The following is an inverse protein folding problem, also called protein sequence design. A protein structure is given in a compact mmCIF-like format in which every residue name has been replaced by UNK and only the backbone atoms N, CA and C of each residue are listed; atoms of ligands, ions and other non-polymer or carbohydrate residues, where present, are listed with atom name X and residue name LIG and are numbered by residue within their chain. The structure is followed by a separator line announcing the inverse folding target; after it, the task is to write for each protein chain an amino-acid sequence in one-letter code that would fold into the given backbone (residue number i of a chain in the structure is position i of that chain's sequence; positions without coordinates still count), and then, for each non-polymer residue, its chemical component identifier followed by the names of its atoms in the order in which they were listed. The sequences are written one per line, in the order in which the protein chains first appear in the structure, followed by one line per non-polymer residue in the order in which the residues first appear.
data_IF_923262397761
#
_entry.id   IF_923262397761
#
_cell.length_a   1.000
_cell.length_b   1.000
_cell.length_c   1.000
_cell.angle_alpha   90.00
_cell.angle_beta   90.00
_cell.angle_gamma   90.00
#
_symmetry.space_group_name_H-M   'P 1'
#
loop_
_entity.id
_entity.type
_entity.pdbx_description
1 polymer ?
#
# COMPACT_ATOMS: atom_id res chain seq x y z
N UNK A 1 -11.96 26.54 0.59
CA UNK A 1 -11.37 25.62 -0.66
C UNK A 1 -11.35 24.24 0.16
N UNK A 2 -12.24 23.46 0.20
CA UNK A 2 -12.31 22.08 1.04
C UNK A 2 -11.28 20.83 0.12
N UNK A 3 -10.06 21.01 0.07
CA UNK A 3 -9.37 19.89 -0.36
C UNK A 3 -9.35 18.69 0.13
N UNK A 4 -9.72 17.85 -0.14
CA UNK A 4 -10.01 16.21 0.45
C UNK A 4 -9.18 15.78 0.16
N UNK A 5 -8.01 15.73 0.77
CA UNK A 5 -6.51 14.87 0.94
C UNK A 5 -7.03 13.16 0.52
N UNK A 6 -5.51 13.01 -0.60
CA UNK A 6 -6.02 11.53 -1.13
C UNK A 6 -4.57 11.18 0.24
N UNK A 7 -5.36 10.25 1.33
CA UNK A 7 -4.63 9.71 1.91
C UNK A 7 -4.21 8.18 1.65
N UNK A 8 -2.85 8.18 2.14
CA UNK A 8 -2.08 6.95 2.15
C UNK A 8 -2.26 6.09 3.06
N UNK A 9 -2.34 4.66 3.29
CA UNK A 9 -2.26 3.98 4.59
C UNK A 9 -1.34 2.92 4.31
N UNK A 10 -1.12 2.39 5.17
CA UNK A 10 -0.22 0.61 5.76
C UNK A 10 -0.29 0.19 7.00
N UNK A 11 0.16 -1.00 7.13
CA UNK A 11 -0.13 -1.86 8.34
C UNK A 11 1.11 -2.23 8.58
N UNK A 12 1.09 -1.10 10.42
CA UNK A 12 2.17 -1.69 11.29
C UNK A 12 2.28 -3.02 12.28
N UNK A 13 2.89 -4.26 11.94
CA UNK A 13 3.16 -5.03 12.23
C UNK A 13 4.70 -5.65 12.93
N UNK A 14 4.67 -6.16 14.25
CA UNK A 14 6.41 -6.11 14.75
C UNK A 14 7.16 -5.47 14.19
N UNK A 15 6.98 -3.80 14.64
CA UNK A 15 7.78 -2.88 14.57
C UNK A 15 7.79 -2.14 13.14
N UNK A 16 7.39 -3.17 11.65
CA UNK A 16 7.83 -2.67 10.43
C UNK A 16 6.17 -2.14 9.94
N UNK A 17 6.15 -1.11 9.14
CA UNK A 17 5.11 -0.85 7.92
C UNK A 17 4.71 -0.93 6.97
N UNK A 18 3.32 -1.90 6.71
CA UNK A 18 4.01 -2.53 5.03
C UNK A 18 3.45 -1.84 4.00
N UNK A 19 3.40 -1.36 3.01
CA UNK A 19 2.41 -0.58 1.88
C UNK A 19 2.69 -1.04 0.69
N UNK A 20 1.71 -0.69 -0.11
CA UNK A 20 1.37 -0.96 -1.30
C UNK A 20 1.41 0.29 -2.09
N UNK A 21 2.52 -0.04 -2.85
CA UNK A 21 2.58 1.03 -4.11
C UNK A 21 2.47 0.17 -5.80
N UNK A 22 2.72 1.06 -6.93
CA UNK A 22 2.75 0.66 -7.84
C UNK A 22 4.18 1.09 -8.44
N UNK A 23 4.20 0.30 -9.79
CA UNK A 23 5.79 0.02 -10.66
C UNK A 23 5.56 -0.93 -11.70
N UNK A 24 6.53 -0.59 -12.86
CA UNK A 24 5.52 -1.51 -14.60
C UNK A 24 6.49 -2.83 -14.59
N UNK A 25 7.57 -3.06 -13.57
CA UNK A 25 7.91 -4.53 -14.03
C UNK A 25 6.96 -5.68 -13.41
N UNK A 26 6.37 -6.71 -14.28
CA UNK A 26 6.31 -7.75 -14.07
C UNK A 26 6.56 -8.88 -13.11
N UNK A 27 5.38 -9.73 -12.63
CA UNK A 27 5.88 -10.71 -11.43
C UNK A 27 6.74 -10.14 -10.47
N UNK A 28 6.66 -8.73 -10.78
CA UNK A 28 7.16 -8.09 -8.59
C UNK A 28 6.40 -7.69 -8.12
N UNK A 29 6.41 -8.02 -6.87
CA UNK A 29 5.43 -7.19 -5.49
C UNK A 29 5.68 -5.66 -5.60
N UNK A 30 4.38 -5.05 -5.63
CA UNK A 30 4.38 -3.76 -5.09
C UNK A 30 4.56 -3.33 -3.82
N UNK A 31 4.37 -4.77 -2.86
CA UNK A 31 4.10 -4.68 -1.56
C UNK A 31 5.85 -4.66 -0.70
N UNK A 32 5.84 -3.28 0.08
CA UNK A 32 7.21 -2.93 0.86
C UNK A 32 7.28 -2.45 1.98
N UNK A 33 8.07 -2.73 2.81
CA UNK A 33 8.17 -2.56 4.18
C UNK A 33 8.73 -1.06 4.47
N UNK A 34 8.79 -0.49 5.37
CA UNK A 34 9.52 0.74 5.52
C UNK A 34 9.09 0.90 7.22
N UNK A 35 10.23 1.36 8.00
CA UNK A 35 10.14 2.19 9.34
C UNK A 35 8.85 3.04 9.85
N UNK A 36 7.82 2.05 10.39
CA UNK A 36 6.78 2.74 10.75
C UNK A 36 6.62 4.24 11.24
N UNK A 37 5.77 4.93 10.67
CA UNK A 37 5.37 6.42 11.01
C UNK A 37 6.45 7.33 10.31
N UNK A 38 7.05 6.61 9.42
CA UNK A 38 7.98 7.62 8.47
C UNK A 38 7.26 7.47 7.30
N UNK A 39 6.15 6.57 7.05
CA UNK A 39 6.11 6.29 5.55
C UNK A 39 6.90 6.65 4.27
N UNK A 40 6.32 6.46 2.95
CA UNK A 40 6.83 6.96 1.69
C UNK A 40 7.42 8.44 2.13
N UNK A 41 8.52 8.40 0.94
CA UNK A 41 9.18 9.68 0.81
C UNK A 41 7.96 10.72 -0.03
N UNK A 42 7.71 12.20 1.06
CA UNK A 42 6.83 12.76 0.40
C UNK A 42 5.34 13.03 1.39
N UNK A 43 5.40 11.82 2.32
CA UNK A 43 4.27 11.57 2.94
C UNK A 43 4.43 12.29 4.30
N UNK A 44 3.26 12.94 4.80
CA UNK A 44 3.56 13.25 6.56
C UNK A 44 2.53 12.42 7.40
N UNK A 45 3.06 11.72 8.31
CA UNK A 45 2.31 11.27 9.33
C UNK A 45 1.58 11.67 9.85
N UNK A 46 0.20 11.03 9.74
CA UNK A 46 -0.78 11.62 10.49
C UNK A 46 -1.39 11.33 11.83
N UNK A 47 -1.36 10.10 12.13
CA UNK A 47 -2.04 9.00 12.82
C UNK A 47 -1.79 7.87 12.78
N UNK A 48 -1.52 6.77 14.20
CA UNK A 48 -2.08 5.54 14.03
C UNK A 48 -3.18 4.89 14.68
N UNK A 49 -4.10 3.95 14.05
CA UNK A 49 -5.49 3.78 14.31
C UNK A 49 -4.87 2.11 14.77
N UNK A 50 -5.45 1.72 15.90
CA UNK A 50 -5.09 0.39 16.31
C UNK A 50 -6.70 -0.72 15.55
N UNK A 51 -6.52 -1.53 14.75
CA UNK A 51 -7.06 -1.93 13.83
C UNK A 51 -7.88 -3.75 15.01
N UNK A 52 -6.67 -3.97 16.43
CA UNK A 52 -6.80 -5.25 16.60
C UNK A 52 -5.27 -5.87 17.42
N UNK A 53 -5.64 -7.18 17.27
CA UNK A 53 -4.41 -8.07 17.84
C UNK A 53 -4.29 -9.62 17.30
N UNK A 54 -3.34 -10.07 16.69
CA UNK A 54 -3.40 -11.14 15.97
C UNK A 54 -2.93 -12.30 17.16
N UNK A 55 -2.84 -13.13 17.36
CA UNK A 55 -2.67 -14.79 17.94
C UNK A 55 -1.69 -15.55 16.94
N UNK A 56 -1.50 -14.85 15.25
CA UNK A 56 -0.40 -15.49 14.89
C UNK A 56 1.09 -15.84 14.98
N UNK A 57 1.62 -17.18 15.12
CA UNK A 57 3.10 -16.39 15.44
C UNK A 57 4.19 -15.94 14.38
N UNK A 58 5.36 -15.33 14.57
CA UNK A 58 6.21 -15.03 13.47
C UNK A 58 6.14 -15.43 12.38
N UNK A 59 5.88 -16.77 12.27
CA UNK A 59 6.44 -17.71 10.74
C UNK A 59 4.73 -17.70 10.50
N UNK A 60 3.72 -17.52 11.00
CA UNK A 60 2.35 -17.43 10.59
C UNK A 60 2.52 -15.89 9.65
N UNK A 61 2.59 -15.02 10.36
CA UNK A 61 2.70 -13.81 10.02
C UNK A 61 3.59 -13.71 8.55
N UNK A 62 4.74 -13.79 8.26
CA UNK A 62 5.51 -13.84 7.52
C UNK A 62 4.84 -14.92 6.32
N UNK A 63 4.00 -16.04 6.25
CA UNK A 63 3.04 -16.44 5.53
C UNK A 63 1.77 -15.89 4.98
N UNK A 64 1.39 -15.00 5.82
CA UNK A 64 0.73 -14.22 5.45
C UNK A 64 1.14 -12.79 4.48
N UNK A 65 2.45 -11.79 5.01
CA UNK A 65 3.11 -11.38 4.30
C UNK A 65 3.41 -11.43 3.08
N UNK A 66 3.91 -13.08 2.85
CA UNK A 66 4.42 -13.62 1.86
C UNK A 66 3.10 -14.03 0.52
N UNK A 67 2.32 -14.17 1.30
CA UNK A 67 1.10 -14.56 0.45
C UNK A 67 0.10 -13.47 -0.44
N UNK A 68 0.22 -12.62 0.79
CA UNK A 68 -0.22 -11.31 0.15
C UNK A 68 0.49 -10.71 -0.84
N UNK A 69 1.99 -10.74 -0.67
CA UNK A 69 2.68 -9.81 -2.03
C UNK A 69 2.71 -10.49 -3.09
N UNK A 70 2.36 -11.95 -3.30
CA UNK A 70 2.27 -12.09 -4.86
C UNK A 70 0.94 -11.83 -5.20
N UNK A 71 -0.29 -11.06 -4.32
CA UNK A 71 -1.44 -10.68 -5.30
C UNK A 71 -0.75 -9.11 -5.29
N UNK A 72 -0.43 -8.65 -4.65
CA UNK A 72 -0.56 -7.34 -4.81
C UNK A 72 0.89 -7.06 -5.49
N UNK A 73 0.79 -7.35 -6.30
CA UNK A 73 2.00 -7.26 -7.56
C UNK A 73 2.16 -5.54 -7.93
N UNK A 74 3.21 -4.90 -8.56
CA UNK A 74 3.30 -3.70 -8.69
C UNK A 74 2.33 -3.07 -9.94
N UNK A 75 2.32 -4.00 -11.16
CA UNK A 75 1.45 -3.61 -12.21
C UNK A 75 -0.07 -3.86 -11.96
N UNK A 76 -0.33 -4.22 -10.86
CA UNK A 76 -1.76 -4.43 -10.33
C UNK A 76 -1.89 -2.64 -9.68
N UNK A 77 -1.51 -2.02 -9.35
CA UNK A 77 -1.37 -1.03 -8.41
C UNK A 77 -2.54 -0.16 -9.49
N UNK A 78 -3.85 0.07 -9.01
CA UNK A 78 -4.84 1.06 -9.82
C UNK A 78 -4.91 2.33 -8.37
N UNK A 79 -4.75 3.75 -8.82
CA UNK A 79 -5.41 4.38 -8.25
C UNK A 79 -6.76 4.38 -6.98
N UNK A 80 -7.58 3.81 -8.12
CA UNK A 80 -8.87 3.94 -7.76
C UNK A 80 -9.22 2.99 -7.46
N UNK A 81 -9.04 1.42 -7.97
CA UNK A 81 -9.80 0.16 -8.23
C UNK A 81 -8.83 -0.60 -7.45
N UNK A 82 -7.20 -0.52 -6.53
CA UNK A 82 -6.71 -1.32 -6.31
C UNK A 82 -5.01 -0.45 -6.02
N UNK A 83 -5.76 0.18 -4.42
CA UNK A 83 -4.40 1.25 -4.27
C UNK A 83 -4.24 0.60 -2.53
N UNK A 84 -3.06 1.20 -1.98
CA UNK A 84 -2.33 1.12 -0.62
C UNK A 84 -4.14 0.75 0.08
N UNK A 85 -5.19 1.56 0.30
CA UNK A 85 -5.98 1.28 1.12
C UNK A 85 -6.62 0.01 1.04
N UNK A 86 -6.90 -0.23 -0.48
CA UNK A 86 -7.55 -1.75 -1.01
C UNK A 86 -6.30 -3.01 -0.10
N UNK A 87 -5.04 -2.60 0.21
CA UNK A 87 -4.03 -3.40 0.70
C UNK A 87 -3.49 -3.54 2.50
N UNK A 88 -4.19 -2.01 3.04
CA UNK A 88 -4.78 -1.94 4.29
C UNK A 88 -5.46 -2.66 4.84
N UNK A 89 -6.54 -2.43 4.28
CA UNK A 89 -7.74 -3.08 4.42
C UNK A 89 -7.99 -4.70 4.19
N UNK A 90 -7.33 -5.66 3.14
CA UNK A 90 -7.03 -6.79 3.29
C UNK A 90 -5.87 -7.20 4.05
N UNK A 91 -4.72 -6.33 4.04
CA UNK A 91 -3.84 -7.18 4.96
C UNK A 91 -4.62 -7.18 6.63
N UNK A 92 -5.24 -6.02 7.26
CA UNK A 92 -5.66 -6.17 8.26
C UNK A 92 -6.90 -7.54 8.52
N UNK A 93 -7.75 -7.81 7.76
CA UNK A 93 -8.22 -8.79 7.97
C UNK A 93 -7.79 -10.22 7.76
N UNK A 94 -6.61 -10.27 7.19
CA UNK A 94 -5.98 -11.60 7.10
C UNK A 94 -5.13 -11.72 8.37
N UNK A 95 -4.45 -10.87 8.94
CA UNK A 95 -3.82 -10.57 10.45
C UNK A 95 -4.55 -10.95 11.46
N UNK A 96 -5.88 -10.35 11.71
CA UNK A 96 -7.45 -9.82 12.73
C UNK A 96 -8.42 -10.01 12.45
N UNK A 97 -8.82 -10.45 11.27
CA UNK A 97 -10.51 -11.07 10.98
C UNK A 97 -11.14 -9.79 11.09
N UNK A 98 -10.52 -8.63 10.92
CA UNK A 98 -11.31 -7.55 10.86
C UNK A 98 -10.66 -5.96 9.99
N UNK A 99 -11.38 -5.35 9.14
CA UNK A 99 -11.16 -4.94 7.98
C UNK A 99 -10.71 -3.18 8.74
N UNK A 100 -9.92 -2.90 7.96
CA UNK A 100 -9.21 -1.77 8.05
C UNK A 100 -10.82 -0.32 8.65
N UNK A 101 -10.65 0.64 9.60
CA UNK A 101 -11.57 1.73 9.66
C UNK A 101 -12.32 2.46 8.10
N UNK A 102 -13.32 2.05 8.10
CA UNK A 102 -14.00 2.24 6.42
C UNK A 102 -14.45 3.96 6.48
N UNK A 103 -13.76 4.78 7.48
CA UNK A 103 -13.68 5.86 7.25
C UNK A 103 -12.23 6.39 6.58
N UNK A 104 -11.29 5.99 6.50
CA UNK A 104 -9.50 5.33 6.04
C UNK A 104 -10.18 5.77 4.60
N UNK A 105 -10.65 4.68 4.10
CA UNK A 105 -11.30 4.23 2.84
C UNK A 105 -12.37 5.22 2.19
N UNK A 106 -13.05 5.80 3.14
CA UNK A 106 -13.96 6.95 2.62
C UNK A 106 -13.23 8.06 2.19
N UNK A 107 -12.07 8.45 2.45
CA UNK A 107 -11.16 9.63 2.56
C UNK A 107 -10.01 9.71 1.02
N UNK A 108 -10.44 8.07 1.08
CA UNK A 108 -9.32 8.00 -0.42
C UNK A 108 -10.34 8.17 -1.89
N UNK A 109 -11.65 7.47 -1.24
CA UNK A 109 -13.11 7.60 -2.41
C UNK A 109 -13.34 9.07 -2.24
N UNK A 110 -13.10 10.12 -1.26
CA UNK A 110 -13.51 11.31 -2.23
C UNK A 110 -12.43 11.87 -2.83
N UNK A 111 -11.18 11.19 -2.63
CA UNK A 111 -10.34 12.03 -4.30
C UNK A 111 -10.65 11.66 -5.27
N UNK A 112 -11.35 10.25 -5.23
CA UNK A 112 -11.98 9.78 -6.26
C UNK A 112 -13.30 9.56 -7.09
N UNK A 113 -13.80 10.54 -6.27
CA UNK A 113 -15.35 11.36 -6.40
C UNK A 113 -15.33 12.69 -8.04
N UNK A 114 -13.91 13.12 -7.78
CA UNK A 114 -13.37 13.49 -9.16
C UNK A 114 -12.79 13.13 -9.89
N UNK A 115 -12.90 12.53 -11.03
CA UNK A 115 -11.97 12.01 -12.47
C UNK A 115 -11.62 13.61 -13.36
N UNK A 116 -11.80 14.04 -13.13
CA UNK A 116 -11.47 15.60 -13.50
C UNK A 116 -10.49 16.38 -12.95
N UNK A 117 -9.81 15.97 -11.73
CA UNK A 117 -9.41 16.44 -10.97
C UNK A 117 -7.91 15.92 -10.66
N UNK A 118 -7.67 14.41 -11.62
CA UNK A 118 -6.38 13.91 -11.47
C UNK A 118 -6.08 14.11 -12.59
N UNK A 119 -4.58 14.50 -12.73
CA UNK A 119 -4.17 13.98 -14.45
C UNK A 119 -3.86 12.06 -14.41
N UNK A 120 -4.44 12.24 -15.83
CA UNK A 120 -4.06 10.83 -16.43
C UNK A 120 -2.56 10.74 -15.95
N UNK A 121 -1.76 11.12 -16.09
CA UNK A 121 -0.51 11.07 -16.05
C UNK A 121 -0.05 10.21 -14.58
N UNK A 122 -1.26 10.25 -13.68
CA UNK A 122 -1.20 10.15 -11.96
C UNK A 122 -1.89 8.04 -12.05
N UNK A 123 -2.07 8.46 -13.21
CA UNK A 123 -2.98 6.42 -13.33
C UNK A 123 -2.81 5.74 -13.69
N UNK A 124 -1.51 5.92 -15.00
CA UNK A 124 -0.68 5.29 -15.78
C UNK A 124 0.76 5.32 -14.81
N UNK A 125 1.82 4.09 -14.67
CA UNK A 125 3.31 4.27 -14.45
C UNK A 125 3.81 4.51 -15.37
N UNK A 126 4.72 6.19 -14.69
CA UNK A 126 5.50 6.78 -15.90
C UNK A 126 6.59 5.84 -16.13
N UNK A 127 7.01 5.85 -17.93
CA UNK A 127 7.58 5.01 -18.39
C UNK A 127 9.07 5.63 -18.61
N UNK A 128 9.70 4.41 -17.45
CA UNK A 128 11.65 5.29 -17.20
C UNK A 128 12.17 3.87 -17.53
N UNK A 129 12.89 4.63 -18.46
CA UNK A 129 14.29 4.15 -19.30
C UNK A 129 15.52 3.86 -18.02
N UNK A 130 15.72 2.69 -17.58
CA UNK A 130 16.64 2.55 -16.58
C UNK A 130 16.88 1.18 -16.22
N UNK A 131 16.42 0.15 -16.78
CA UNK A 131 15.59 -1.55 -16.78
C UNK A 131 16.32 -1.93 -15.45
N UNK A 132 17.43 -2.24 -15.65
CA UNK A 132 17.80 -3.26 -14.60
C UNK A 132 18.26 -3.15 -13.46
N UNK A 133 18.69 -1.72 -13.21
CA UNK A 133 19.40 -1.67 -11.45
C UNK A 133 17.98 -1.28 -11.04
N UNK A 134 17.09 -0.66 -11.85
CA UNK A 134 15.56 -1.02 -10.95
C UNK A 134 15.19 -1.49 -10.53
N UNK A 135 14.99 -2.56 -11.55
CA UNK A 135 14.23 -3.83 -11.09
C UNK A 135 14.93 -4.68 -10.30
N UNK A 136 16.55 -4.69 -9.78
CA UNK A 136 16.93 -5.26 -8.51
C UNK A 136 16.90 -4.59 -7.22
N UNK A 137 16.42 -2.85 -7.55
CA UNK A 137 15.93 -2.30 -6.32
C UNK A 137 14.81 -2.77 -6.12
N UNK A 138 13.64 -3.27 -6.70
CA UNK A 138 12.46 -3.90 -6.55
C UNK A 138 12.40 -5.38 -6.11
N UNK A 139 13.21 -6.25 -6.33
CA UNK A 139 13.32 -7.43 -6.27
C UNK A 139 13.64 -7.56 -4.98
N UNK A 140 14.60 -6.88 -4.44
CA UNK A 140 15.70 -7.02 -3.08
C UNK A 140 14.83 -6.16 -2.03
N UNK A 141 13.99 -5.35 -2.01
CA UNK A 141 13.56 -4.76 -1.48
C UNK A 141 12.63 -5.59 -0.32
N UNK A 142 12.94 -5.59 1.00
CA UNK A 142 12.57 -6.63 1.76
C UNK A 142 10.48 -6.28 2.16
N UNK A 143 10.08 -7.20 1.66
CA UNK A 143 8.71 -7.51 2.29
C UNK A 143 8.70 -8.10 3.59
#
# INVERSE_FOLDING_TARGET
MLFVGIYHSGVEICGKEYCFGGHEFKDITGVFAVEAKVGPPGLLFKQSVSVGYTRLSDEQIQAVIHGISKEFVGPSYNLLTRNCNHFTDEFCFRLTGKHAPSWINRAAKLGTMFPCVIPTEWVEPPDLEGDGKIEDTFKNRPV
#
